data_IF_840300018989
#
_entry.id   IF_840300018989
#
_cell.length_a   1.000
_cell.length_b   1.000
_cell.length_c   1.000
_cell.angle_alpha   90.00
_cell.angle_beta   90.00
_cell.angle_gamma   90.00
#
_symmetry.space_group_name_H-M   'P 1'
#
loop_
_entity.id
_entity.type
_entity.pdbx_description
1 polymer ?
#
# COMPACT_ATOMS: atom_id res chain seq x y z
N UNK A 1 5.84 -16.35 3.40
CA UNK A 1 4.66 -16.49 2.33
C UNK A 1 3.29 -16.59 2.89
N UNK A 2 3.11 -17.20 4.06
CA UNK A 2 1.85 -16.89 5.32
C UNK A 2 1.40 -15.35 5.56
N UNK A 3 2.63 -15.31 6.05
CA UNK A 3 2.21 -13.48 7.23
C UNK A 3 1.72 -12.40 5.96
N UNK A 4 2.29 -13.00 4.54
CA UNK A 4 1.98 -12.18 3.53
C UNK A 4 0.63 -12.24 2.45
N UNK A 5 0.29 -13.44 3.20
CA UNK A 5 -1.06 -13.99 2.51
C UNK A 5 -0.81 -14.47 0.72
N UNK A 6 0.61 -14.54 0.64
CA UNK A 6 1.09 -15.44 -0.52
C UNK A 6 1.07 -16.83 -0.69
N UNK A 7 0.75 -17.74 0.59
CA UNK A 7 1.17 -18.71 0.90
C UNK A 7 -0.16 -19.81 -0.09
N UNK A 8 -1.60 -18.88 0.22
CA UNK A 8 -2.57 -19.23 -0.32
C UNK A 8 -2.71 -19.57 -1.97
N UNK A 9 -2.20 -18.52 -2.58
CA UNK A 9 -2.03 -19.08 -4.07
C UNK A 9 -1.02 -19.79 -4.98
N UNK A 10 0.36 -19.25 -3.90
CA UNK A 10 1.78 -20.40 -4.46
C UNK A 10 0.98 -21.89 -4.37
N UNK A 11 0.32 -22.39 -3.46
CA UNK A 11 0.05 -23.59 -3.23
C UNK A 11 -0.80 -24.13 -4.31
N UNK A 12 -1.82 -23.19 -5.29
CA UNK A 12 -2.45 -23.40 -6.35
C UNK A 12 -1.81 -23.49 -7.93
N UNK A 13 -0.47 -22.88 -7.79
CA UNK A 13 0.83 -22.87 -9.11
C UNK A 13 0.85 -24.38 -9.13
N UNK A 14 1.19 -24.66 -10.41
CA UNK A 14 1.29 -26.00 -10.55
C UNK A 14 1.85 -26.78 -10.17
N UNK A 15 3.04 -26.50 -9.58
CA UNK A 15 4.55 -26.54 -8.89
C UNK A 15 4.56 -25.90 -7.62
N UNK A 16 3.42 -25.53 -7.13
CA UNK A 16 3.63 -24.83 -5.89
C UNK A 16 4.53 -24.22 -5.69
N UNK A 17 5.22 -24.13 -4.80
CA UNK A 17 6.30 -23.31 -4.54
C UNK A 17 7.58 -23.38 -5.22
N UNK A 18 7.66 -24.44 -6.47
CA UNK A 18 8.62 -24.50 -7.22
C UNK A 18 8.72 -24.04 -8.71
N UNK A 19 7.76 -23.52 -8.42
CA UNK A 19 6.64 -22.70 -9.74
C UNK A 19 7.85 -21.77 -10.41
N UNK A 20 8.07 -21.67 -11.69
CA UNK A 20 9.62 -20.96 -12.62
C UNK A 20 8.71 -20.29 -12.65
N UNK A 21 8.97 -18.73 -12.33
CA UNK A 21 8.49 -17.31 -12.01
C UNK A 21 8.92 -17.05 -13.74
N UNK A 22 8.33 -16.73 -15.18
CA UNK A 22 8.12 -15.85 -15.95
C UNK A 22 9.09 -14.73 -15.92
N UNK A 23 10.21 -14.32 -16.88
CA UNK A 23 10.51 -13.04 -16.82
C UNK A 23 9.16 -12.23 -16.71
N UNK A 24 9.50 -10.84 -15.93
CA UNK A 24 8.89 -9.48 -15.08
C UNK A 24 7.33 -10.60 -14.61
N UNK A 25 6.99 -11.75 -14.32
CA UNK A 25 6.28 -12.47 -13.46
C UNK A 25 5.01 -12.36 -14.24
N UNK A 26 5.09 -13.13 -16.03
CA UNK A 26 3.55 -13.14 -16.66
C UNK A 26 2.81 -14.00 -16.64
N UNK A 27 3.37 -14.82 -15.03
CA UNK A 27 2.48 -15.88 -15.11
C UNK A 27 1.54 -15.64 -13.72
N UNK A 28 1.86 -14.77 -13.58
CA UNK A 28 1.41 -14.15 -12.27
C UNK A 28 0.14 -12.95 -12.42
N UNK A 29 -0.87 -12.48 -11.43
CA UNK A 29 -1.90 -11.52 -11.51
C UNK A 29 -0.83 -10.13 -10.56
N UNK A 30 -1.31 -9.36 -11.05
CA UNK A 30 -0.43 -7.84 -10.07
C UNK A 30 -0.68 -7.99 -8.75
N UNK A 31 -1.82 -8.06 -8.45
CA UNK A 31 -1.91 -8.60 -6.62
C UNK A 31 -0.82 -9.34 -6.20
N UNK A 32 -0.77 -11.00 -7.36
CA UNK A 32 -0.04 -11.75 -6.49
C UNK A 32 1.39 -11.41 -6.80
N UNK A 33 1.87 -10.16 -7.78
CA UNK A 33 3.21 -9.83 -7.64
C UNK A 33 3.48 -9.09 -6.29
N UNK A 34 2.31 -8.43 -6.12
CA UNK A 34 2.51 -7.16 -4.86
C UNK A 34 2.98 -8.39 -3.58
N UNK A 35 2.04 -9.48 -3.31
CA UNK A 35 1.83 -9.91 -2.46
C UNK A 35 3.68 -10.61 -2.20
N UNK A 36 3.81 -11.00 -3.60
CA UNK A 36 5.15 -11.57 -3.27
C UNK A 36 6.90 -10.48 -2.75
N UNK A 37 6.07 -9.36 -3.00
CA UNK A 37 7.50 -8.78 -3.07
C UNK A 37 7.29 -7.55 -1.32
N UNK A 38 6.01 -8.14 -0.78
CA UNK A 38 5.79 -7.68 0.39
C UNK A 38 6.52 -9.04 1.49
N UNK A 39 6.41 -10.33 0.79
CA UNK A 39 6.90 -11.39 1.45
C UNK A 39 8.42 -11.31 1.79
N UNK A 40 9.02 -10.68 0.37
CA UNK A 40 10.76 -10.33 0.53
C UNK A 40 11.48 -9.39 1.23
N UNK A 41 9.96 -8.29 1.50
CA UNK A 41 10.94 -7.18 2.46
C UNK A 41 10.20 -7.68 3.72
N UNK A 42 9.26 -8.95 3.62
CA UNK A 42 9.45 -9.09 5.34
C UNK A 42 10.56 -9.52 5.80
N UNK A 43 11.25 -10.48 5.00
CA UNK A 43 12.46 -11.31 5.31
C UNK A 43 13.51 -10.52 5.21
N UNK A 44 13.80 -9.52 4.72
CA UNK A 44 14.68 -8.46 5.10
C UNK A 44 14.86 -7.55 6.22
N UNK A 45 13.78 -7.29 6.85
CA UNK A 45 13.63 -6.78 8.17
C UNK A 45 13.56 -5.51 8.14
N UNK A 46 13.32 -4.37 6.98
CA UNK A 46 13.95 -3.11 7.14
C UNK A 46 13.40 -2.49 8.60
N UNK A 47 14.16 -1.42 9.04
CA UNK A 47 13.79 -0.24 9.84
C UNK A 47 12.96 0.53 9.01
N UNK A 48 12.85 1.52 8.13
CA UNK A 48 12.48 1.81 7.17
C UNK A 48 12.04 1.21 6.22
N UNK A 49 10.26 1.63 5.71
CA UNK A 49 9.83 1.48 4.31
C UNK A 49 9.43 2.73 3.91
N UNK A 50 9.11 2.24 2.50
CA UNK A 50 8.88 3.26 1.21
C UNK A 50 8.01 2.35 0.35
N UNK A 51 6.74 2.64 0.27
CA UNK A 51 5.74 2.10 -0.23
C UNK A 51 4.84 2.89 -1.12
N UNK A 52 4.82 2.39 -2.23
CA UNK A 52 4.18 3.14 -3.30
C UNK A 52 3.05 2.36 -3.18
N UNK A 53 1.38 3.07 -3.78
CA UNK A 53 0.16 2.41 -3.34
C UNK A 53 -0.41 2.11 -4.78
N UNK A 54 -0.01 1.29 -5.85
CA UNK A 54 -0.26 1.23 -7.03
C UNK A 54 -0.93 -0.09 -7.06
N UNK A 55 -2.49 0.45 -6.82
CA UNK A 55 -3.41 -0.70 -6.66
C UNK A 55 -4.22 -0.80 -8.10
N UNK A 56 -3.95 0.02 -8.94
CA UNK A 56 -5.10 0.33 -10.02
C UNK A 56 -5.52 -1.36 -10.95
N UNK A 57 -5.12 -2.19 -10.57
CA UNK A 57 -5.70 -3.47 -11.89
C UNK A 57 -5.52 -4.65 -11.08
N UNK A 58 -6.07 -4.55 -9.99
CA UNK A 58 -6.17 -5.70 -8.54
C UNK A 58 -7.56 -5.99 -8.31
N UNK A 59 -8.14 -6.76 -8.44
CA UNK A 59 -9.39 -7.70 -7.87
C UNK A 59 -9.65 -7.54 -6.54
N UNK A 60 -10.58 -6.85 -5.83
CA UNK A 60 -10.94 -6.77 -4.50
C UNK A 60 -10.71 -7.34 -3.50
N UNK A 61 -10.65 -8.53 -3.89
CA UNK A 61 -10.74 -10.01 -2.80
C UNK A 61 -8.83 -9.47 -2.25
N UNK A 62 -8.21 -10.02 -3.72
CA UNK A 62 -6.64 -9.99 -3.83
C UNK A 62 -6.20 -8.14 -2.90
N UNK A 63 -6.88 -7.49 -3.31
CA UNK A 63 -6.49 -5.72 -2.92
C UNK A 63 -6.78 -6.00 -1.24
N UNK A 64 -7.66 -6.59 -0.70
CA UNK A 64 -7.72 -6.74 0.93
C UNK A 64 -6.66 -7.53 1.47
N UNK A 65 -5.81 -8.44 0.49
CA UNK A 65 -4.75 -9.55 1.57
C UNK A 65 -3.98 -8.47 1.38
N UNK A 66 -3.39 -7.95 -0.04
CA UNK A 66 -2.18 -6.76 -0.31
C UNK A 66 -2.54 -5.63 1.19
N UNK A 67 -3.43 -5.10 1.18
CA UNK A 67 -3.78 -3.76 2.06
C UNK A 67 -3.59 -4.55 4.28
N UNK A 68 -4.06 -5.81 4.22
CA UNK A 68 -3.47 -6.58 5.50
C UNK A 68 -2.00 -6.93 5.68
N UNK A 69 -1.28 -6.98 4.36
CA UNK A 69 -0.01 -7.18 4.50
C UNK A 69 0.98 -6.37 4.49
N UNK A 70 0.73 -5.20 4.09
CA UNK A 70 0.54 -3.99 4.15
C UNK A 70 1.08 -3.37 5.63
N UNK A 71 -0.46 -3.53 6.19
CA UNK A 71 -0.21 -3.34 7.23
C UNK A 71 0.28 -3.81 8.59
N UNK A 72 0.89 -5.29 8.34
CA UNK A 72 1.60 -6.10 9.12
C UNK A 72 2.81 -5.92 8.67
N UNK A 73 3.40 -5.14 7.67
CA UNK A 73 4.46 -4.75 6.95
C UNK A 73 5.25 -3.54 7.62
N UNK A 74 4.22 -2.73 7.89
CA UNK A 74 4.40 -1.06 8.85
C UNK A 74 4.38 -1.83 10.16
N UNK A 75 4.12 -2.16 10.72
CA UNK A 75 4.02 -2.41 12.14
C UNK A 75 5.74 -2.64 12.98
N UNK A 76 5.82 -1.46 14.22
CA UNK A 76 6.73 -1.83 14.86
C UNK A 76 7.83 -0.35 13.79
N UNK A 77 7.72 -0.29 12.51
CA UNK A 77 8.25 0.75 11.76
C UNK A 77 7.99 2.03 10.88
N UNK A 78 9.00 2.84 10.61
CA UNK A 78 9.08 4.13 10.03
C UNK A 78 8.45 3.56 9.03
N UNK A 79 7.83 4.38 8.18
CA UNK A 79 6.63 3.70 6.94
C UNK A 79 6.49 5.07 6.46
N UNK A 80 6.71 5.40 4.93
CA UNK A 80 6.89 6.36 4.13
C UNK A 80 5.60 5.49 2.88
N UNK A 81 4.81 6.35 2.96
CA UNK A 81 3.63 5.83 2.24
C UNK A 81 3.18 7.03 1.34
N UNK A 82 3.35 6.78 -0.04
CA UNK A 82 2.24 7.43 -1.54
C UNK A 82 1.32 7.15 -1.36
N UNK A 83 -0.05 7.44 -0.87
CA UNK A 83 -1.44 7.18 -0.86
C UNK A 83 -2.10 7.66 -1.69
N UNK A 84 -2.81 6.82 -1.94
CA UNK A 84 -4.07 6.59 -3.47
C UNK A 84 -5.12 6.47 -3.01
N UNK A 85 -5.37 5.78 -1.45
CA UNK A 85 -6.81 5.49 -0.85
C UNK A 85 -6.74 6.61 0.02
N UNK A 86 -8.07 6.90 0.55
CA UNK A 86 -8.60 7.66 1.15
C UNK A 86 -8.36 7.14 2.73
N UNK A 87 -8.59 5.55 3.46
CA UNK A 87 -8.59 4.69 4.35
C UNK A 87 -7.02 4.97 4.66
N UNK A 88 -6.03 4.64 3.74
CA UNK A 88 -4.75 4.83 4.04
C UNK A 88 -4.12 6.47 4.66
N UNK A 89 -4.75 7.36 3.83
CA UNK A 89 -4.54 8.80 4.29
C UNK A 89 -4.69 9.25 5.76
N UNK A 90 -6.34 8.75 6.03
CA UNK A 90 -7.05 8.59 7.44
C UNK A 90 -6.46 8.24 8.48
N UNK A 91 -5.78 7.29 8.13
CA UNK A 91 -4.95 5.98 9.27
C UNK A 91 -3.56 6.70 9.54
N UNK A 92 -3.34 7.50 8.95
CA UNK A 92 -1.18 7.68 8.96
C UNK A 92 -1.71 9.17 10.31
N UNK A 93 -0.51 8.47 10.53
CA UNK A 93 0.02 9.08 12.14
C UNK A 93 0.69 10.68 11.62
N UNK A 94 0.71 11.09 10.79
CA UNK A 94 0.97 12.31 9.93
C UNK A 94 0.90 12.15 8.35
N UNK A 95 0.56 12.71 7.94
CA UNK A 95 0.15 13.22 6.19
C UNK A 95 1.30 14.85 6.00
N UNK A 96 1.88 14.11 4.52
CA UNK A 96 3.14 15.34 4.26
C UNK A 96 1.81 15.66 2.84
N UNK A 97 1.66 16.87 2.95
CA UNK A 97 0.97 17.37 1.68
C UNK A 97 2.20 17.99 0.45
N UNK A 98 1.90 17.53 -0.61
CA UNK A 98 3.44 17.73 -1.59
C UNK A 98 2.87 18.64 -2.65
N UNK A 99 3.33 19.58 -2.79
CA UNK A 99 3.15 20.57 -4.47
C UNK A 99 4.31 21.02 -4.64
N UNK A 100 4.35 20.69 -5.80
CA UNK A 100 5.82 21.39 -7.15
C UNK A 100 6.84 20.47 -5.90
N UNK A 101 7.22 19.63 -5.63
CA UNK A 101 8.13 19.44 -5.04
C UNK A 101 8.40 19.93 -3.55
N UNK A 102 7.62 20.66 -3.54
CA UNK A 102 7.69 21.51 -1.71
C UNK A 102 6.36 20.51 -0.63
N UNK A 103 6.77 20.49 0.42
CA UNK A 103 5.72 20.02 1.28
C UNK A 103 5.39 21.40 2.11
N UNK A 104 3.83 21.76 1.58
CA UNK A 104 2.68 22.84 1.75
C UNK A 104 2.30 22.57 3.05
N UNK A 105 1.51 21.47 3.30
CA UNK A 105 1.10 21.34 4.60
C UNK A 105 1.77 20.07 4.80
N UNK A 106 1.28 19.87 6.79
CA UNK A 106 1.65 18.44 7.62
C UNK A 106 0.85 18.39 8.47
N UNK A 107 0.09 17.15 8.85
CA UNK A 107 -0.77 17.15 10.17
C UNK A 107 -1.25 16.07 10.23
N UNK A 108 -1.86 15.69 10.70
CA UNK A 108 -2.96 14.46 10.72
C UNK A 108 -4.31 15.31 10.18
N UNK A 109 -4.90 14.27 9.38
CA UNK A 109 -6.38 13.69 8.90
C UNK A 109 -6.89 15.32 9.44
N UNK A 110 -7.62 15.33 10.96
CA UNK A 110 -8.53 15.74 11.90
C UNK A 110 -7.51 17.23 11.53
N UNK A 111 -6.29 17.53 11.24
CA UNK A 111 -5.85 18.82 11.59
C UNK A 111 -5.73 20.26 10.19
N UNK A 112 -5.55 18.63 9.20
CA UNK A 112 -5.50 19.52 7.57
C UNK A 112 -6.77 19.68 7.05
N UNK A 113 -7.85 18.94 7.33
CA UNK A 113 -9.55 19.10 7.38
C UNK A 113 -9.97 20.78 8.35
N UNK A 114 -9.41 21.12 9.57
CA UNK A 114 -9.43 22.23 10.10
C UNK A 114 -8.94 23.45 9.09
N UNK A 115 -7.99 23.00 8.79
CA UNK A 115 -6.97 23.69 8.56
C UNK A 115 -7.91 25.11 6.88
N UNK A 116 -8.78 23.62 6.80
CA UNK A 116 -9.41 24.19 5.12
C UNK A 116 -8.39 24.85 3.79
N UNK A 117 -7.09 24.58 4.33
CA UNK A 117 -5.93 24.47 2.91
C UNK A 117 -6.13 24.07 2.39
N UNK A 118 -5.28 23.52 1.62
CA UNK A 118 -4.81 22.98 -0.52
C UNK A 118 -5.26 21.11 0.51
N UNK A 119 -5.08 20.35 1.30
CA UNK A 119 -5.34 19.27 1.67
C UNK A 119 -7.00 19.14 2.03
N UNK A 120 -8.02 20.15 2.64
CA UNK A 120 -9.04 19.92 2.74
C UNK A 120 -9.80 20.23 1.60
N UNK A 121 -9.36 21.17 0.57
CA UNK A 121 -10.12 21.22 -0.96
C UNK A 121 -9.70 19.96 -1.53
N UNK A 122 -8.65 19.41 -1.88
CA UNK A 122 -8.36 18.35 -2.40
C UNK A 122 -9.23 16.96 -2.00
N UNK A 123 -9.49 16.75 -0.39
CA UNK A 123 -10.14 15.87 0.10
C UNK A 123 -11.43 15.73 -0.06
N UNK A 124 -12.13 17.02 -0.28
CA UNK A 124 -13.22 17.37 -0.56
C UNK A 124 -13.92 17.30 -2.13
N UNK A 125 -12.95 17.45 -2.92
CA UNK A 125 -13.26 17.45 -4.49
C UNK A 125 -13.55 15.80 -4.91
N UNK A 126 -12.13 15.13 -4.13
CA UNK A 126 -12.02 13.48 -4.58
C UNK A 126 -12.96 12.72 -3.87
N UNK A 127 -13.45 12.97 -2.56
CA UNK A 127 -14.01 11.88 -1.68
C UNK A 127 -15.03 12.21 -0.49
N UNK A 128 -15.58 13.91 -0.72
CA UNK A 128 -17.00 14.26 -0.27
C UNK A 128 -18.25 14.55 -1.46
N UNK A 129 -17.88 13.59 -2.20
CA UNK A 129 -18.94 13.46 -3.43
C UNK A 129 -19.71 12.43 -2.85
N UNK A 130 -20.83 12.71 -1.69
CA UNK A 130 -22.14 12.10 -1.60
C UNK A 130 -23.06 12.87 -0.98
#
# INVERSE_FOLDING_TARGET
AKAAYAHGFIKRLPQGYDTVIAPGGGNLSAGQKQLLCIARIMLCQPQMLILDEATSSIDTRTEMLVQQAFEKLMQGRTSFVVAHRLSTIQSADRILVMNAGHIIEQGTHAELLAKQGFYANLYNSQFAVE
#
